data_IF_960410234330
#
_entry.id   IF_960410234330
#
_cell.length_a   1.000
_cell.length_b   1.000
_cell.length_c   1.000
_cell.angle_alpha   90.00
_cell.angle_beta   90.00
_cell.angle_gamma   90.00
#
_symmetry.space_group_name_H-M   'P 1'
#
loop_
_entity.id
_entity.type
_entity.pdbx_description
1 polymer ?
#
# COMPACT_ATOMS: atom_id res chain seq x y z
N UNK A 1 12.29 -1.47 1.11
CA UNK A 1 11.31 -2.10 1.16
C UNK A 1 12.32 -3.88 0.90
N UNK A 2 13.89 -3.96 0.44
CA UNK A 2 14.31 -5.18 0.13
C UNK A 2 15.09 -6.55 1.62
N UNK A 3 14.76 -4.70 2.93
CA UNK A 3 14.77 -5.65 4.13
C UNK A 3 14.00 -5.70 5.22
N UNK A 4 12.72 -5.48 4.58
CA UNK A 4 11.48 -4.98 5.49
C UNK A 4 10.48 -6.47 5.03
N UNK A 5 9.62 -6.86 5.61
CA UNK A 5 8.89 -7.78 5.48
C UNK A 5 6.94 -7.01 5.30
N UNK A 6 7.21 -5.84 5.28
CA UNK A 6 5.94 -5.04 5.48
C UNK A 6 5.96 -3.65 5.11
N UNK A 7 5.61 -3.29 3.91
CA UNK A 7 4.98 -2.12 3.37
C UNK A 7 4.02 -1.03 3.76
N UNK A 8 4.11 -0.21 4.50
CA UNK A 8 2.87 0.54 4.95
C UNK A 8 3.01 1.96 4.26
N UNK A 9 1.47 2.14 3.58
CA UNK A 9 1.48 3.18 2.65
C UNK A 9 0.48 3.92 2.81
N UNK A 10 0.72 5.44 3.06
CA UNK A 10 -0.31 6.10 3.97
C UNK A 10 0.37 7.48 2.61
N UNK A 11 -0.57 7.00 1.36
CA UNK A 11 -0.62 8.32 0.68
C UNK A 11 -1.94 9.03 -0.24
N UNK A 12 -2.01 10.35 -0.67
CA UNK A 12 -3.17 10.94 -0.79
C UNK A 12 -4.63 10.24 -1.56
N UNK A 13 -3.73 9.55 -2.25
CA UNK A 13 -5.00 8.95 -3.55
C UNK A 13 -4.31 8.06 -4.55
N UNK A 14 -5.17 7.19 -4.76
CA UNK A 14 -4.63 5.92 -6.14
C UNK A 14 -3.72 6.07 -6.90
N UNK A 15 -3.40 7.31 -7.20
CA UNK A 15 -2.92 7.80 -8.24
C UNK A 15 -1.40 8.17 -7.72
N UNK A 16 -1.46 8.89 -6.71
CA UNK A 16 0.15 8.72 -5.77
C UNK A 16 0.29 7.04 -5.46
N UNK A 17 -0.57 6.45 -4.73
CA UNK A 17 0.23 4.90 -4.63
C UNK A 17 0.48 4.08 -5.86
N UNK A 18 -0.39 4.45 -7.22
CA UNK A 18 0.11 3.80 -8.02
C UNK A 18 1.56 4.20 -8.95
N UNK A 19 1.71 5.52 -8.51
CA UNK A 19 2.99 6.15 -8.95
C UNK A 19 4.20 5.73 -7.88
N UNK A 20 4.03 5.54 -6.97
CA UNK A 20 5.04 5.18 -6.00
C UNK A 20 5.37 3.60 -5.61
N UNK A 21 4.46 2.61 -5.84
CA UNK A 21 4.26 1.49 -5.33
C UNK A 21 4.59 0.54 -6.73
N UNK A 22 4.01 1.05 -7.78
CA UNK A 22 3.80 -0.05 -8.98
C UNK A 22 4.73 0.67 -9.91
N UNK A 23 6.19 0.62 -9.67
CA UNK A 23 6.99 1.14 -10.87
C UNK A 23 7.53 -0.62 -10.69
N UNK A 24 8.31 -0.43 -11.99
CA UNK A 24 9.21 -1.83 -12.11
C UNK A 24 9.95 -1.92 -10.96
N UNK A 25 11.06 -0.95 -10.79
CA UNK A 25 11.80 -0.95 -9.24
C UNK A 25 11.06 -1.74 -7.83
N UNK A 26 9.89 -1.08 -8.04
CA UNK A 26 8.78 -1.46 -6.69
C UNK A 26 8.74 -2.75 -6.75
N UNK A 27 7.74 -2.76 -7.77
CA UNK A 27 7.12 -4.13 -8.03
C UNK A 27 8.40 -5.82 -8.05
N UNK A 28 9.60 -5.04 -8.43
CA UNK A 28 10.74 -6.76 -8.35
C UNK A 28 11.02 -7.02 -7.16
N UNK A 29 10.36 -6.39 -5.87
CA UNK A 29 10.97 -6.56 -4.53
C UNK A 29 10.12 -6.70 -4.18
N UNK A 30 8.60 -6.83 -4.08
CA UNK A 30 7.36 -6.55 -3.45
C UNK A 30 7.25 -8.38 -3.31
N UNK A 31 8.12 -9.47 -3.65
CA UNK A 31 7.69 -10.91 -3.83
C UNK A 31 7.55 -11.16 -2.08
N UNK A 32 6.93 -12.24 -1.38
CA UNK A 32 6.67 -12.16 -0.44
C UNK A 32 7.29 -11.30 1.10
N UNK A 33 6.46 -10.25 0.54
CA UNK A 33 6.41 -9.17 1.20
C UNK A 33 4.47 -8.70 1.63
N UNK A 34 4.56 -8.05 2.64
CA UNK A 34 2.99 -7.77 2.67
C UNK A 34 2.80 -6.20 2.56
N UNK A 35 1.89 -5.49 1.86
CA UNK A 35 1.79 -4.39 1.49
C UNK A 35 0.61 -3.42 2.66
N UNK A 36 0.53 -2.38 3.47
CA UNK A 36 -0.69 -2.39 4.08
C UNK A 36 -0.73 -1.27 3.34
N UNK A 37 -2.27 -1.46 2.99
CA UNK A 37 -2.92 0.03 2.13
C UNK A 37 -3.61 0.91 3.31
N UNK A 38 -3.29 1.67 3.76
CA UNK A 38 -3.77 2.45 4.56
C UNK A 38 -4.94 3.72 4.18
N UNK A 39 -4.25 4.07 3.43
CA UNK A 39 -5.29 5.45 2.36
C UNK A 39 -6.86 4.75 2.25
N UNK A 40 -7.83 5.82 2.53
CA UNK A 40 -9.13 5.64 2.14
C UNK A 40 -9.32 5.88 0.42
N UNK A 41 -9.72 4.47 -0.53
CA UNK A 41 -9.81 4.59 -1.29
C UNK A 41 -11.25 3.68 -2.00
N UNK A 42 -11.54 4.16 -3.39
CA UNK A 42 -12.94 3.66 -3.87
C UNK A 42 -12.44 2.01 -3.54
N UNK A 43 -13.62 0.59 -3.10
CA UNK A 43 -13.23 -0.62 -3.18
C UNK A 43 -12.78 -1.28 -4.43
N UNK A 44 -13.22 -0.74 -5.60
CA UNK A 44 -12.47 -1.08 -7.14
C UNK A 44 -10.80 -0.56 -7.05
N UNK A 45 -10.78 0.64 -6.88
CA UNK A 45 -9.39 0.32 -6.90
C UNK A 45 -8.23 0.27 -5.32
N UNK A 46 -8.97 -0.09 -4.40
CA UNK A 46 -8.29 -1.23 -3.81
C UNK A 46 -7.77 -2.69 -4.04
N UNK A 47 -8.88 -3.51 -5.08
CA UNK A 47 -8.88 -5.01 -5.69
C UNK A 47 -8.14 -4.79 -6.57
N UNK A 48 -8.17 -3.46 -7.64
CA UNK A 48 -6.95 -3.53 -8.42
C UNK A 48 -5.64 -2.99 -8.19
N UNK A 49 -4.81 -2.57 -7.30
CA UNK A 49 -4.07 -2.53 -6.24
C UNK A 49 -3.38 -3.98 -5.83
N UNK A 50 -4.53 -5.00 -4.98
CA UNK A 50 -4.07 -5.90 -4.64
C UNK A 50 -3.93 -7.19 -5.61
N UNK A 51 -4.83 -6.96 -6.95
CA UNK A 51 -4.46 -8.02 -8.17
C UNK A 51 -2.91 -7.88 -8.70
N UNK A 52 -2.27 -6.45 -8.50
CA UNK A 52 -0.98 -6.22 -9.22
C UNK A 52 0.00 -6.76 -8.22
N UNK A 53 -0.48 -6.20 -6.49
CA UNK A 53 0.75 -7.04 -5.92
C UNK A 53 0.58 -8.55 -5.79
N UNK A 54 -0.22 -8.85 -5.83
CA UNK A 54 -0.29 -10.59 -5.82
C UNK A 54 0.35 -11.24 -6.91
N UNK A 55 0.40 -10.17 -7.94
CA UNK A 55 0.76 -11.17 -9.62
C UNK A 55 2.16 -10.88 -9.35
N UNK A 56 2.78 -10.18 -8.51
CA UNK A 56 4.25 -10.22 -8.29
C UNK A 56 4.55 -11.74 -7.34
N UNK A 57 3.70 -12.04 -6.47
CA UNK A 57 3.80 -12.68 -5.10
C UNK A 57 4.14 -12.00 -3.63
N UNK A 58 3.53 -10.55 -4.18
CA UNK A 58 3.35 -9.81 -2.79
C UNK A 58 1.83 -10.29 -1.93
N UNK A 59 1.43 -10.11 -0.89
CA UNK A 59 0.64 -10.23 0.04
C UNK A 59 -0.33 -8.66 -0.06
N UNK A 60 -1.22 -8.41 0.04
CA UNK A 60 -2.47 -7.19 0.11
C UNK A 60 -3.25 -6.95 1.11
N UNK A 61 -3.14 -5.60 2.29
CA UNK A 61 -3.70 -5.81 3.17
C UNK A 61 -4.38 -4.47 2.96
N UNK A 62 -6.21 -4.31 3.31
CA UNK A 62 -7.00 -3.08 3.11
C UNK A 62 -6.66 -2.65 4.85
N UNK A 63 -6.38 -1.76 5.26
CA UNK A 63 -6.40 -1.00 6.67
C UNK A 63 -6.87 0.42 6.60
N UNK A 64 -8.28 0.95 6.06
CA UNK A 64 -7.83 2.75 6.24
C UNK A 64 -8.59 2.87 7.50
N UNK A 65 -7.71 3.87 7.92
CA UNK A 65 -7.64 4.62 8.94
C UNK A 65 -9.22 5.38 9.49
N UNK A 66 -9.30 5.35 10.25
CA UNK A 66 -10.36 5.95 10.94
C UNK A 66 -9.97 7.44 12.69
N UNK A 67 -9.48 8.48 11.88
CA UNK A 67 -9.03 9.32 12.78
C UNK A 67 -8.29 10.87 11.87
N UNK A 68 -8.00 11.36 12.82
CA UNK A 68 -7.70 12.69 11.93
C UNK A 68 -5.93 12.77 12.72
N UNK A 69 -5.25 13.69 11.85
CA UNK A 69 -3.84 14.25 11.80
C UNK A 69 -3.65 14.34 13.52
N UNK A 70 -4.32 14.71 13.56
CA UNK A 70 -4.18 15.12 16.00
C UNK A 70 -3.89 13.77 16.17
N UNK A 71 -4.75 12.77 16.06
CA UNK A 71 -4.42 11.34 16.89
C UNK A 71 -3.78 10.86 16.62
N UNK A 72 -2.98 10.99 14.69
CA UNK A 72 -1.82 10.17 14.31
C UNK A 72 -0.39 10.84 14.91
N UNK A 73 -0.39 12.29 15.53
CA UNK A 73 0.48 12.54 16.35
C UNK A 73 1.06 12.44 17.22
N UNK A 74 2.10 11.29 17.76
CA UNK A 74 2.44 11.21 19.46
C UNK A 74 2.80 12.30 19.76
N UNK A 75 2.81 13.16 20.63
CA UNK A 75 3.78 14.43 21.47
C UNK A 75 4.26 13.54 22.09
#
# INVERSE_FOLDING_TARGET
>A
MAQADCVVLTLADTAAIRAGLLTPASLAVLRDKTVIQMATIAQEESLALQAEIERVGGSYCEAPVLGSLAEAQFI
#
